data_IF_112468118804
#
_entry.id   IF_112468118804
#
_cell.length_a   1.000
_cell.length_b   1.000
_cell.length_c   1.000
_cell.angle_alpha   90.00
_cell.angle_beta   90.00
_cell.angle_gamma   90.00
#
_symmetry.space_group_name_H-M   'P 1'
#
loop_
_entity.id
_entity.type
_entity.pdbx_description
1 polymer ?
#
# COMPACT_ATOMS: atom_id res chain seq x y z
N UNK A 1 32.29 -40.12 7.24
CA UNK A 1 32.35 -38.52 7.14
C UNK A 1 30.84 -37.97 6.55
N UNK A 2 29.48 -37.26 8.17
CA UNK A 2 28.66 -37.13 7.81
C UNK A 2 28.50 -35.65 6.83
N UNK A 3 27.74 -34.82 6.54
CA UNK A 3 27.61 -33.63 6.17
C UNK A 3 27.01 -32.67 7.19
N UNK A 4 27.58 -31.99 7.39
CA UNK A 4 27.50 -30.78 8.61
C UNK A 4 26.37 -29.91 7.82
N UNK A 5 25.15 -29.88 8.33
CA UNK A 5 24.41 -28.92 7.48
C UNK A 5 24.06 -28.09 8.45
N UNK A 6 24.84 -26.77 7.42
CA UNK A 6 24.47 -25.57 8.21
C UNK A 6 22.96 -24.58 8.93
N UNK A 7 22.97 -24.44 10.18
CA UNK A 7 21.87 -23.77 10.20
C UNK A 7 21.51 -22.92 9.15
N UNK A 8 20.62 -22.16 9.06
CA UNK A 8 19.98 -21.25 8.49
C UNK A 8 19.64 -20.18 8.92
N UNK A 9 20.63 -19.36 8.59
CA UNK A 9 20.45 -17.71 10.25
C UNK A 9 18.95 -17.23 9.61
N UNK A 10 17.72 -17.54 9.86
CA UNK A 10 16.94 -16.96 9.51
C UNK A 10 15.67 -18.27 10.25
N UNK A 11 16.29 -18.74 11.67
CA UNK A 11 15.07 -19.20 11.99
C UNK A 11 14.34 -18.85 13.61
N UNK A 12 15.01 -17.65 13.70
CA UNK A 12 14.56 -17.01 14.87
C UNK A 12 13.78 -15.77 14.96
N UNK A 13 12.81 -15.14 13.73
CA UNK A 13 11.96 -14.33 13.55
C UNK A 13 10.34 -13.69 14.27
N UNK A 14 10.13 -15.35 14.54
CA UNK A 14 9.02 -15.64 14.85
C UNK A 14 8.46 -15.13 16.50
N UNK A 15 9.39 -14.87 17.54
CA UNK A 15 9.30 -14.67 18.80
C UNK A 15 9.19 -13.31 18.86
N UNK A 16 9.51 -12.46 18.33
CA UNK A 16 9.32 -10.96 18.56
C UNK A 16 7.96 -10.05 18.02
N UNK A 17 7.30 -10.55 17.96
CA UNK A 17 6.00 -10.01 17.08
C UNK A 17 4.62 -9.61 18.23
N UNK A 18 4.86 -11.06 19.03
CA UNK A 18 3.53 -11.25 19.88
C UNK A 18 4.43 -10.21 21.25
N UNK A 19 5.50 -10.44 21.93
CA UNK A 19 6.07 -10.23 22.84
C UNK A 19 6.84 -8.19 22.82
N UNK A 20 6.60 -7.54 21.60
CA UNK A 20 6.96 -6.07 21.25
C UNK A 20 5.41 -5.82 21.37
N UNK A 21 4.05 -5.72 20.80
CA UNK A 21 3.23 -5.55 20.80
C UNK A 21 2.39 -5.68 22.31
N UNK A 22 2.86 -6.26 23.48
CA UNK A 22 2.55 -6.49 24.41
C UNK A 22 3.23 -5.23 25.59
N UNK A 23 4.24 -5.06 25.11
CA UNK A 23 4.76 -4.02 25.59
C UNK A 23 4.46 -2.54 25.69
N UNK A 24 3.54 -2.57 24.62
CA UNK A 24 3.21 -1.39 24.53
C UNK A 24 2.08 -0.57 24.51
N UNK A 25 1.01 -2.15 25.45
CA UNK A 25 -0.38 -1.61 26.06
C UNK A 25 -0.24 -1.04 27.59
N UNK A 26 0.42 -0.22 27.83
CA UNK A 26 0.29 0.59 29.04
C UNK A 26 0.77 1.95 28.92
N UNK A 27 -1.14 2.64 28.95
CA UNK A 27 -1.23 4.13 29.05
C UNK A 27 -1.41 4.36 27.00
N UNK A 28 -2.54 3.82 26.57
CA UNK A 28 -3.13 4.56 25.12
C UNK A 28 -3.73 5.71 25.78
N UNK A 29 -3.33 7.00 25.19
CA UNK A 29 -4.20 8.41 25.27
C UNK A 29 -5.38 8.13 23.99
N UNK A 30 -6.48 7.76 24.32
CA UNK A 30 -7.95 7.40 23.42
C UNK A 30 -7.69 8.79 22.53
N UNK A 31 -7.32 8.96 21.52
CA UNK A 31 -7.82 10.41 20.79
C UNK A 31 -9.22 10.72 20.24
N UNK A 32 -10.07 12.00 20.71
CA UNK A 32 -11.18 11.82 20.60
C UNK A 32 -11.84 11.97 19.32
N UNK A 33 -12.98 11.29 18.68
CA UNK A 33 -13.92 11.67 17.94
C UNK A 33 -13.20 12.85 16.93
N UNK A 34 -13.93 13.68 17.77
CA UNK A 34 -13.56 15.25 17.19
C UNK A 34 -11.87 15.74 16.91
N UNK A 35 -10.91 15.11 17.67
CA UNK A 35 -9.58 15.27 16.70
C UNK A 35 -9.06 14.43 15.66
N UNK A 36 -9.65 12.99 15.98
CA UNK A 36 -9.43 12.21 14.68
C UNK A 36 -9.59 12.96 13.23
N UNK A 37 -11.63 13.37 13.61
CA UNK A 37 -12.17 14.09 11.65
C UNK A 37 -11.29 15.28 11.72
N UNK A 38 -10.57 16.06 12.54
CA UNK A 38 -9.89 16.85 12.53
C UNK A 38 -8.52 16.63 11.59
N UNK A 39 -7.84 15.49 12.30
CA UNK A 39 -6.71 15.42 11.59
C UNK A 39 -7.24 14.32 9.93
N UNK A 40 -8.33 13.92 10.25
CA UNK A 40 -8.79 13.49 8.49
C UNK A 40 -9.02 14.48 8.11
N UNK A 41 -9.28 15.57 8.37
CA UNK A 41 -9.68 16.64 7.16
C UNK A 41 -8.92 17.37 6.43
N UNK A 42 -7.35 17.18 7.88
CA UNK A 42 -6.15 18.13 7.48
C UNK A 42 -5.37 17.39 6.75
N UNK A 43 -5.52 15.93 6.26
CA UNK A 43 -5.40 15.05 5.77
C UNK A 43 -5.35 15.27 4.31
N UNK A 44 -6.85 15.23 3.89
CA UNK A 44 -7.51 15.38 2.75
C UNK A 44 -6.94 16.52 2.50
N UNK A 45 -6.65 17.68 2.61
CA UNK A 45 -6.18 19.02 2.90
C UNK A 45 -5.07 18.70 1.60
N UNK A 46 -4.14 18.58 2.63
CA UNK A 46 -2.62 17.85 2.41
C UNK A 46 -2.70 17.36 1.18
N UNK A 47 -2.68 16.13 0.87
CA UNK A 47 -2.64 15.59 0.03
C UNK A 47 -3.82 16.15 -1.31
N UNK A 48 -4.75 17.12 -1.37
CA UNK A 48 -5.50 17.62 -2.42
C UNK A 48 -6.06 16.34 -2.74
N UNK A 49 -7.08 15.31 -1.69
CA UNK A 49 -8.17 14.52 -2.22
C UNK A 49 -9.15 15.11 -2.58
N UNK A 50 -9.68 14.53 -3.07
CA UNK A 50 -11.08 14.76 -3.82
C UNK A 50 -12.04 14.74 -2.53
N UNK A 51 -13.21 15.66 -2.58
CA UNK A 51 -14.17 14.91 -1.65
C UNK A 51 -14.64 13.92 -2.04
N UNK A 52 -15.27 13.11 -3.22
CA UNK A 52 -15.62 11.91 -3.60
C UNK A 52 -15.07 10.80 -3.28
N UNK A 53 -13.07 10.81 -3.22
CA UNK A 53 -12.55 10.02 -2.93
C UNK A 53 -12.50 9.67 -1.26
N UNK A 54 -12.45 11.10 -0.81
CA UNK A 54 -12.28 11.34 0.83
C UNK A 54 -13.60 10.73 0.96
N UNK A 55 -14.75 10.93 0.55
CA UNK A 55 -15.79 10.10 1.25
C UNK A 55 -15.42 8.55 1.99
N UNK A 56 -14.92 8.10 0.56
CA UNK A 56 -14.95 6.57 0.58
C UNK A 56 -13.96 5.82 1.32
N UNK A 57 -13.20 6.52 1.73
CA UNK A 57 -11.58 5.85 2.78
C UNK A 57 -12.75 5.87 3.85
N UNK A 58 -13.98 5.94 3.84
CA UNK A 58 -14.45 5.41 5.68
C UNK A 58 -14.69 3.97 5.34
N UNK A 59 -14.63 3.61 4.09
CA UNK A 59 -14.55 1.63 3.79
C UNK A 59 -13.55 1.32 4.15
N UNK A 60 -12.26 1.84 4.45
CA UNK A 60 -11.10 1.63 5.27
C UNK A 60 -11.26 1.35 6.93
N UNK A 61 -11.96 1.83 7.43
CA UNK A 61 -12.42 1.66 9.14
C UNK A 61 -12.67 0.24 9.20
N UNK A 62 -11.98 -0.29 10.35
CA UNK A 62 -11.67 -1.77 10.65
C UNK A 62 -10.85 -2.35 9.82
N UNK A 63 -10.12 -1.97 9.21
CA UNK A 63 -8.88 -2.87 8.41
C UNK A 63 -7.98 -2.62 9.08
N UNK A 64 -7.18 -3.77 9.06
CA UNK A 64 -5.50 -3.76 9.57
C UNK A 64 -5.12 -3.25 8.41
N UNK A 65 -4.25 -2.53 7.79
CA UNK A 65 -3.18 -2.39 6.82
C UNK A 65 -1.61 -2.70 7.06
N UNK A 66 -1.08 -3.57 6.49
CA UNK A 66 0.03 -3.79 6.29
C UNK A 66 0.71 -3.20 5.10
N UNK A 67 2.05 -2.80 5.06
CA UNK A 67 2.77 -2.20 3.81
C UNK A 67 4.24 -3.08 3.67
N UNK A 68 4.09 -3.89 2.33
CA UNK A 68 5.21 -4.95 2.06
C UNK A 68 6.19 -3.95 1.02
N UNK A 69 7.54 -3.16 1.33
CA UNK A 69 8.51 -2.58 0.41
C UNK A 69 9.16 -3.32 0.02
N UNK A 70 9.57 -3.05 -1.16
CA UNK A 70 10.75 -3.35 -1.80
C UNK A 70 11.90 -2.85 -1.23
N UNK A 71 12.88 -3.11 -0.83
CA UNK A 71 14.33 -2.20 -0.59
C UNK A 71 15.33 -3.00 -1.29
N UNK A 72 15.37 -3.52 -2.33
CA UNK A 72 16.30 -4.54 -3.42
C UNK A 72 16.68 -3.46 -4.66
N UNK A 73 18.28 -3.63 -4.82
CA UNK A 73 19.13 -2.39 -5.63
C UNK A 73 18.30 -1.57 -6.88
N UNK A 74 17.07 -2.65 -7.34
CA UNK A 74 16.92 -1.96 -8.77
C UNK A 74 16.15 -0.55 -8.24
N UNK A 75 15.47 -0.50 -7.07
CA UNK A 75 14.73 0.96 -6.50
C UNK A 75 15.83 1.80 -6.23
N UNK A 76 17.04 1.90 -6.41
CA UNK A 76 18.08 2.96 -6.42
C UNK A 76 18.29 3.42 -7.57
N UNK A 77 17.27 2.60 -9.37
CA UNK A 77 16.74 3.28 -10.16
C UNK A 77 16.17 4.78 -10.38
N UNK A 78 16.90 5.50 -10.99
CA UNK A 78 16.10 7.01 -11.40
C UNK A 78 15.21 6.80 -12.37
N UNK A 79 14.01 8.01 -11.66
CA UNK A 79 13.15 7.90 -12.77
C UNK A 79 13.55 8.90 -13.86
N UNK A 80 13.09 8.73 -15.50
CA UNK A 80 13.90 9.65 -16.35
C UNK A 80 12.84 11.04 -16.40
N UNK A 81 11.94 10.99 -16.16
CA UNK A 81 10.70 11.34 -16.32
C UNK A 81 10.95 13.24 -15.48
N UNK A 82 11.88 12.90 -14.24
CA UNK A 82 11.73 14.21 -13.93
C UNK A 82 12.95 15.19 -13.93
N UNK A 83 13.85 14.64 -14.26
CA UNK A 83 15.50 15.61 -14.36
C UNK A 83 15.33 16.70 -15.21
N UNK A 84 15.45 18.00 -14.86
CA UNK A 84 15.73 19.34 -15.15
C UNK A 84 17.38 18.94 -14.99
N UNK A 85 17.76 20.15 -15.58
CA UNK A 85 19.50 20.44 -15.56
C UNK A 85 19.95 20.41 -14.26
N UNK A 86 19.49 21.07 -13.41
CA UNK A 86 19.82 21.35 -11.61
C UNK A 86 19.19 20.75 -10.75
N UNK A 87 18.24 19.34 -11.05
CA UNK A 87 17.54 18.91 -10.12
C UNK A 87 17.85 17.21 -10.39
N UNK A 88 18.94 16.51 -9.15
CA UNK A 88 18.69 15.28 -9.00
C UNK A 88 17.39 14.30 -9.26
N UNK A 89 17.41 13.65 -10.13
CA UNK A 89 16.44 12.38 -10.25
C UNK A 89 15.89 12.13 -9.47
N UNK A 90 14.47 11.80 -8.76
CA UNK A 90 14.00 11.03 -7.75
C UNK A 90 13.89 9.57 -7.88
N UNK A 91 14.79 8.47 -7.01
CA UNK A 91 14.52 7.26 -7.52
C UNK A 91 13.17 6.71 -7.29
N UNK A 92 12.99 5.48 -7.58
CA UNK A 92 12.25 4.40 -7.42
C UNK A 92 11.63 4.58 -5.94
N UNK A 93 12.97 4.25 -5.06
CA UNK A 93 12.85 4.05 -3.85
C UNK A 93 12.14 5.66 -2.88
N UNK A 94 12.37 6.81 -4.03
CA UNK A 94 11.99 8.09 -3.72
C UNK A 94 10.24 7.95 -3.49
N UNK A 95 9.84 7.76 -4.54
CA UNK A 95 8.65 7.49 -4.99
C UNK A 95 7.95 6.31 -4.15
N UNK A 96 8.31 5.59 -3.72
CA UNK A 96 7.76 3.95 -2.91
C UNK A 96 7.65 5.31 -1.54
N UNK A 97 8.53 5.68 -0.64
CA UNK A 97 8.71 6.65 0.10
C UNK A 97 7.74 7.53 0.32
N UNK A 98 7.51 8.08 -0.73
CA UNK A 98 6.10 9.17 -0.92
C UNK A 98 4.88 8.64 -0.45
N UNK A 99 4.61 6.97 -1.24
CA UNK A 99 3.16 6.43 -1.32
C UNK A 99 3.03 6.01 0.57
N UNK A 100 4.32 5.50 0.94
CA UNK A 100 3.86 5.03 1.68
C UNK A 100 4.09 6.11 2.86
N UNK A 101 4.70 7.13 2.82
CA UNK A 101 4.40 8.73 3.76
C UNK A 101 2.67 9.01 3.89
N UNK A 102 1.92 8.94 2.55
CA UNK A 102 0.86 9.02 2.99
C UNK A 102 -0.57 8.39 3.62
N UNK A 103 0.12 7.29 3.37
CA UNK A 103 -0.47 5.52 3.74
C UNK A 103 -0.07 6.19 5.27
N UNK A 104 0.65 6.17 5.94
CA UNK A 104 1.44 6.26 7.35
C UNK A 104 0.44 7.22 8.31
N UNK A 105 0.50 8.66 6.76
CA UNK A 105 -0.50 9.77 7.36
C UNK A 105 -1.54 9.45 7.40
N UNK A 106 -2.57 8.88 7.11
CA UNK A 106 -3.65 7.96 6.73
C UNK A 106 -3.97 7.32 7.84
N UNK A 107 -2.94 6.49 8.15
CA UNK A 107 -3.26 5.56 9.38
C UNK A 107 -3.20 5.61 10.52
N UNK A 108 -2.43 7.13 10.92
CA UNK A 108 -2.54 7.44 11.66
C UNK A 108 -3.49 8.46 12.37
N UNK A 109 -5.16 8.47 11.33
CA UNK A 109 -6.13 8.97 11.66
C UNK A 109 -7.22 8.10 11.51
N UNK A 110 -7.16 6.66 11.43
CA UNK A 110 -7.58 5.43 11.09
C UNK A 110 -7.58 4.91 12.26
N UNK A 111 -6.25 4.24 12.45
CA UNK A 111 -6.06 3.61 13.57
C UNK A 111 -5.03 3.75 14.07
N UNK A 112 -5.31 3.89 15.41
CA UNK A 112 -4.43 4.51 16.97
C UNK A 112 -2.80 3.92 16.98
N UNK A 113 -2.94 2.30 16.55
CA UNK A 113 -1.58 1.83 16.64
C UNK A 113 -0.54 2.07 15.69
N UNK A 114 -0.83 2.53 14.61
CA UNK A 114 0.25 2.76 13.27
C UNK A 114 0.11 1.96 12.29
N UNK A 115 0.69 1.48 11.79
CA UNK A 115 0.74 0.85 9.99
C UNK A 115 2.36 -0.07 10.80
N UNK A 116 2.15 -1.27 10.22
CA UNK A 116 3.48 -2.35 9.90
C UNK A 116 3.97 -2.43 9.03
N UNK A 117 5.10 -2.29 8.65
CA UNK A 117 5.88 -1.67 7.16
C UNK A 117 6.65 -2.92 7.53
N UNK A 118 6.92 -4.22 6.67
CA UNK A 118 7.34 -5.00 6.15
C UNK A 118 8.46 -4.80 5.02
N UNK A 119 9.85 -5.66 4.55
CA UNK A 119 10.44 -4.98 3.84
C UNK A 119 11.04 -6.74 3.13
N UNK A 120 11.05 -6.52 1.59
CA UNK A 120 11.41 -7.67 1.33
C UNK A 120 13.38 -8.63 1.59
N UNK A 121 14.18 -7.51 2.18
CA UNK A 121 15.36 -7.63 1.86
C UNK A 121 15.71 -7.23 3.80
N UNK A 122 14.74 -7.14 5.03
CA UNK A 122 15.20 -6.88 6.08
C UNK A 122 14.33 -6.88 6.94
N UNK A 123 14.91 -6.74 8.15
CA UNK A 123 13.53 -7.03 9.30
C UNK A 123 12.18 -6.07 9.23
N UNK A 124 10.89 -6.10 9.49
CA UNK A 124 9.86 -5.44 9.48
C UNK A 124 10.25 -4.01 10.84
N UNK A 125 9.02 -3.17 10.65
CA UNK A 125 8.94 -2.01 11.13
C UNK A 125 7.58 -1.89 11.78
N UNK A 126 7.40 -2.32 12.84
CA UNK A 126 5.43 -2.20 13.98
C UNK A 126 5.65 -1.13 14.05
N UNK A 127 3.83 -0.75 14.53
CA UNK A 127 3.40 0.37 14.74
C UNK A 127 3.78 1.68 14.47
N UNK A 128 4.12 1.90 12.60
CA UNK A 128 5.22 2.97 12.21
C UNK A 128 3.91 4.44 12.21
N UNK A 129 4.23 5.06 12.68
CA UNK A 129 2.99 6.55 13.09
C UNK A 129 3.93 7.76 12.05
N UNK A 130 5.11 7.34 11.95
CA UNK A 130 5.34 8.69 10.54
C UNK A 130 6.50 8.06 10.05
N UNK A 131 6.55 8.80 8.46
CA UNK A 131 6.95 8.51 7.66
C UNK A 131 8.51 8.71 7.65
N UNK A 132 8.52 9.80 8.75
CA UNK A 132 9.94 9.69 8.74
C UNK A 132 10.79 8.57 9.35
N UNK A 133 10.29 7.51 9.82
CA UNK A 133 11.04 6.23 10.36
C UNK A 133 11.57 5.61 9.22
N UNK A 134 11.18 5.29 8.20
CA UNK A 134 11.82 4.82 7.26
C UNK A 134 13.01 5.30 6.87
N UNK A 135 13.95 4.40 6.98
CA UNK A 135 15.41 4.41 6.81
C UNK A 135 15.57 4.56 5.28
N UNK A 136 16.61 5.47 4.88
CA UNK A 136 17.22 4.94 3.41
C UNK A 136 17.86 4.36 3.29
N UNK A 137 17.65 3.08 3.67
CA UNK A 137 18.46 2.01 3.34
C UNK A 137 17.93 0.93 2.33
N UNK A 138 18.78 1.09 1.36
CA UNK A 138 18.24 0.13 0.20
C UNK A 138 19.38 -1.25 0.66
N UNK A 139 19.08 -2.56 -0.25
CA UNK A 139 19.69 -3.83 0.55
C UNK A 139 20.00 -3.95 -1.13
N UNK A 140 21.13 -4.45 -1.25
CA UNK A 140 21.44 -5.16 -2.28
C UNK A 140 21.07 -6.69 -1.87
N UNK A 141 19.83 -7.08 -3.03
CA UNK A 141 19.37 -8.55 -2.80
C UNK A 141 18.26 -8.62 -3.11
N UNK A 142 17.65 -10.00 -3.37
CA UNK A 142 16.63 -10.07 -4.21
C UNK A 142 14.94 -9.59 -3.98
N UNK A 143 14.13 -10.62 -4.44
CA UNK A 143 13.05 -9.96 -4.37
C UNK A 143 11.76 -11.17 -4.17
N UNK A 144 12.07 -11.37 -2.76
CA UNK A 144 11.54 -12.49 -2.26
C UNK A 144 10.09 -12.56 -1.91
N UNK A 145 9.07 -12.20 -2.77
CA UNK A 145 7.34 -11.55 -2.58
C UNK A 145 7.02 -12.57 -2.17
N UNK A 146 6.72 -14.16 -2.03
CA UNK A 146 6.22 -14.82 -1.63
C UNK A 146 6.34 -15.56 -0.06
N UNK A 147 7.95 -15.13 0.54
CA UNK A 147 8.24 -15.42 1.36
C UNK A 147 7.87 -14.68 2.72
N UNK A 148 7.76 -13.23 2.33
CA UNK A 148 7.49 -12.02 3.12
C UNK A 148 6.09 -12.24 2.79
N UNK A 149 4.88 -12.41 1.99
CA UNK A 149 3.58 -12.69 2.08
C UNK A 149 3.04 -13.69 2.91
N UNK A 150 4.03 -14.78 3.02
CA UNK A 150 3.79 -16.16 4.00
C UNK A 150 3.83 -15.29 5.09
N UNK A 151 4.89 -14.43 5.60
CA UNK A 151 5.51 -14.24 6.98
C UNK A 151 4.30 -13.25 7.21
N UNK A 152 3.28 -12.49 6.51
CA UNK A 152 3.09 -11.56 7.11
C UNK A 152 1.57 -12.33 7.20
N UNK A 153 0.73 -13.09 6.41
CA UNK A 153 -0.52 -13.92 6.40
C UNK A 153 0.06 -14.38 7.49
N UNK A 154 1.00 -14.60 8.44
CA UNK A 154 1.17 -16.02 9.54
C UNK A 154 1.04 -14.97 10.74
N UNK A 155 2.05 -13.84 10.85
CA UNK A 155 2.09 -12.97 11.80
C UNK A 155 0.67 -11.99 11.69
N UNK A 156 -0.12 -11.79 11.16
CA UNK A 156 -1.54 -11.50 11.23
C UNK A 156 -2.59 -11.65 11.26
N UNK A 157 -1.85 -13.47 11.26
CA UNK A 157 -3.62 -14.55 11.54
C UNK A 157 -4.67 -14.77 12.24
N UNK A 158 -4.33 -13.74 13.16
CA UNK A 158 -5.19 -13.67 14.34
C UNK A 158 -5.97 -12.20 14.32
N UNK A 159 -5.59 -11.51 13.40
CA UNK A 159 -6.46 -10.04 13.20
C UNK A 159 -7.13 -10.87 12.10
N UNK A 160 -6.56 -11.26 10.97
CA UNK A 160 -7.06 -11.75 9.89
C UNK A 160 -8.56 -12.58 10.16
N UNK A 161 -9.04 -12.90 11.46
CA UNK A 161 -10.09 -13.36 12.02
C UNK A 161 -10.45 -12.63 12.67
N UNK A 162 -10.63 -11.38 12.88
CA UNK A 162 -11.13 -10.30 13.88
C UNK A 162 -11.53 -9.27 13.16
N UNK A 163 -10.31 -8.89 12.08
CA UNK A 163 -10.84 -7.61 11.72
C UNK A 163 -10.41 -7.83 9.81
N UNK A 164 -10.89 -7.42 8.84
CA UNK A 164 -9.97 -7.54 7.90
C UNK A 164 -8.99 -6.58 7.59
N UNK A 165 -8.02 -7.34 6.59
CA UNK A 165 -6.55 -7.10 6.65
C UNK A 165 -6.25 -6.85 4.68
N UNK A 166 -5.93 -5.99 4.87
CA UNK A 166 -5.11 -4.99 3.26
C UNK A 166 -3.75 -5.03 3.73
N UNK A 167 -3.06 -5.58 2.67
CA UNK A 167 -1.53 -5.94 2.35
C UNK A 167 -1.29 -4.72 0.71
N UNK A 168 -0.54 -3.78 1.17
CA UNK A 168 0.04 -3.12 -0.10
C UNK A 168 1.27 -3.33 -0.55
N UNK A 169 1.76 -4.40 -0.89
CA UNK A 169 2.37 -4.65 -1.98
C UNK A 169 3.30 -3.76 -2.95
N UNK A 170 4.33 -3.13 -2.65
CA UNK A 170 5.37 -2.11 -3.50
C UNK A 170 6.38 -2.60 -4.09
N UNK A 171 6.65 -3.25 -5.13
CA UNK A 171 7.88 -3.28 -6.35
C UNK A 171 7.81 -3.46 -7.23
N UNK A 172 9.20 -2.99 -7.81
CA UNK A 172 9.51 -2.84 -9.51
C UNK A 172 10.01 -3.71 -10.32
N UNK A 173 9.94 -5.31 -9.84
CA UNK A 173 10.30 -6.51 -10.40
C UNK A 173 9.15 -7.77 -9.95
N UNK A 174 9.39 -9.03 -10.99
CA UNK A 174 8.66 -10.26 -10.61
C UNK A 174 9.48 -11.47 -9.12
N UNK A 175 8.64 -11.90 -8.71
CA UNK A 175 9.30 -12.67 -7.74
C UNK A 175 10.89 -13.67 -7.89
N UNK A 176 11.60 -13.72 -7.62
CA UNK A 176 12.94 -14.37 -7.65
C UNK A 176 12.83 -15.24 -6.61
N UNK A 177 11.41 -15.89 -5.61
CA UNK A 177 11.47 -17.23 -5.32
C UNK A 177 10.65 -18.21 -5.52
N UNK A 178 10.75 -19.63 -4.51
CA UNK A 178 9.43 -20.28 -5.67
C UNK A 178 8.76 -20.16 -6.72
N UNK A 179 9.45 -20.39 -7.81
CA UNK A 179 9.17 -20.61 -9.28
C UNK A 179 7.86 -20.19 -9.54
N UNK A 180 7.32 -18.88 -9.60
CA UNK A 180 5.68 -18.31 -10.05
C UNK A 180 4.83 -19.45 -8.68
N UNK A 181 5.07 -20.26 -7.73
CA UNK A 181 4.19 -20.67 -7.14
C UNK A 181 3.37 -20.11 -5.90
N UNK A 182 3.74 -18.29 -6.52
CA UNK A 182 2.62 -17.36 -5.83
C UNK A 182 1.04 -17.69 -5.68
N UNK A 183 0.69 -17.80 -6.39
CA UNK A 183 -0.65 -18.20 -6.60
C UNK A 183 -0.98 -18.62 -6.11
N UNK A 184 -0.52 -20.29 -5.60
CA UNK A 184 -0.89 -21.18 -4.88
C UNK A 184 -1.08 -20.95 -3.58
N UNK A 185 0.04 -20.18 -2.90
CA UNK A 185 0.11 -20.19 -1.73
C UNK A 185 -0.60 -18.97 -1.21
N UNK A 186 -1.44 -17.74 -2.33
CA UNK A 186 -2.13 -16.48 -1.60
C UNK A 186 -3.94 -17.35 -1.97
N UNK A 187 -3.89 -18.25 -2.64
CA UNK A 187 -4.69 -18.97 -3.04
C UNK A 187 -5.46 -20.07 -2.06
N UNK A 188 -4.16 -20.51 -1.49
CA UNK A 188 -4.30 -20.94 -0.01
C UNK A 188 -4.80 -20.39 1.21
N UNK A 189 -4.53 -18.91 1.26
CA UNK A 189 -5.03 -18.27 2.46
C UNK A 189 -6.49 -18.55 2.15
N UNK A 190 -7.28 -18.59 2.56
CA UNK A 190 -8.41 -18.47 2.97
C UNK A 190 -8.91 -17.22 4.51
N UNK A 191 -9.52 -16.39 4.06
CA UNK A 191 -9.47 -15.08 4.60
C UNK A 191 -9.98 -13.87 4.22
N UNK A 192 -10.11 -12.92 5.12
CA UNK A 192 -10.75 -11.86 5.08
C UNK A 192 -9.83 -10.77 4.65
N UNK A 193 -8.97 -11.05 3.60
CA UNK A 193 -7.94 -10.08 3.05
C UNK A 193 -7.82 -9.72 1.66
N UNK A 194 -7.24 -8.43 1.16
CA UNK A 194 -7.31 -7.59 0.34
C UNK A 194 -5.49 -7.74 -0.37
N UNK A 195 -4.96 -8.22 -1.22
CA UNK A 195 -3.87 -7.61 -1.77
C UNK A 195 -4.23 -6.50 -2.68
N UNK A 196 -3.17 -5.34 -2.31
CA UNK A 196 -3.47 -4.07 -3.74
C UNK A 196 -1.33 -4.13 -3.84
N UNK A 197 -1.11 -5.08 -5.22
CA UNK A 197 0.62 -4.58 -5.48
C UNK A 197 -0.07 -3.53 -6.42
N UNK A 198 0.23 -2.62 -6.14
CA UNK A 198 1.26 -1.64 -7.11
C UNK A 198 2.61 -1.71 -7.56
N UNK A 199 2.90 -0.94 -8.77
CA UNK A 199 4.26 -0.86 -9.30
C UNK A 199 4.47 0.88 -9.73
N UNK A 200 4.87 1.28 -9.22
CA UNK A 200 5.36 2.66 -8.89
C UNK A 200 5.81 3.31 -10.24
N UNK A 201 6.58 1.92 -11.05
CA UNK A 201 7.18 2.60 -12.00
C UNK A 201 7.11 1.79 -13.57
N UNK A 202 7.56 2.58 -14.08
CA UNK A 202 6.85 2.28 -16.12
C UNK A 202 7.95 1.52 -16.49
N UNK A 203 8.05 -0.02 -16.26
CA UNK A 203 8.49 -0.86 -16.46
C UNK A 203 6.97 -1.81 -17.24
N UNK A 204 6.68 -2.14 -18.55
CA UNK A 204 5.61 -2.91 -19.35
C UNK A 204 5.95 -4.18 -19.05
N UNK A 205 7.23 -4.64 -18.90
CA UNK A 205 7.41 -6.46 -18.68
C UNK A 205 6.82 -7.11 -17.07
N UNK A 206 7.61 -6.32 -16.59
CA UNK A 206 6.58 -6.47 -14.78
C UNK A 206 5.27 -6.54 -14.83
N UNK A 207 4.73 -4.75 -15.51
CA UNK A 207 3.72 -4.93 -15.56
C UNK A 207 2.61 -5.94 -15.92
N UNK A 208 2.81 -6.58 -17.46
CA UNK A 208 2.34 -7.20 -17.95
C UNK A 208 2.42 -9.21 -17.09
N UNK A 209 3.61 -9.00 -16.62
CA UNK A 209 3.25 -10.14 -15.73
C UNK A 209 2.52 -9.87 -14.02
N UNK A 210 2.42 -8.91 -13.69
CA UNK A 210 1.65 -8.70 -12.63
C UNK A 210 0.16 -8.92 -13.28
N UNK A 211 -0.16 -8.15 -14.31
CA UNK A 211 -1.22 -8.22 -14.64
C UNK A 211 -2.37 -9.99 -15.13
N UNK A 212 -1.11 -10.82 -14.90
CA UNK A 212 -1.60 -11.83 -15.10
C UNK A 212 -2.04 -12.47 -13.73
N UNK A 213 -1.46 -12.20 -12.50
CA UNK A 213 -1.71 -12.27 -11.22
C UNK A 213 -3.72 -11.78 -11.03
N UNK A 214 -3.22 -10.69 -11.48
CA UNK A 214 -4.64 -10.19 -11.32
C UNK A 214 -5.87 -11.06 -11.36
N UNK A 215 -5.68 -11.51 -13.01
CA UNK A 215 -6.81 -12.17 -13.52
C UNK A 215 -6.80 -13.59 -12.41
N UNK A 216 -5.51 -14.10 -11.82
CA UNK A 216 -5.87 -15.33 -11.57
C UNK A 216 -5.70 -15.64 -9.92
N UNK A 217 -5.17 -14.47 -8.96
CA UNK A 217 -5.45 -14.63 -7.97
C UNK A 217 -6.78 -13.59 -7.33
N UNK A 218 -7.39 -14.81 -6.69
CA UNK A 218 -8.79 -13.91 -6.03
C UNK A 218 -8.46 -12.67 -5.04
N UNK A 219 -9.16 -11.67 -4.91
CA UNK A 219 -8.79 -10.75 -3.70
C UNK A 219 -7.00 -10.07 -3.59
N UNK A 220 -6.66 -10.16 -5.17
CA UNK A 220 -5.06 -9.26 -5.75
C UNK A 220 -5.75 -8.05 -6.44
N UNK A 221 -5.47 -6.89 -6.63
CA UNK A 221 -5.57 -6.01 -7.85
C UNK A 221 -4.33 -5.26 -7.76
N UNK A 222 -3.76 -4.87 -9.13
CA UNK A 222 -2.83 -4.20 -9.99
C UNK A 222 -3.04 -2.71 -10.07
N UNK A 223 -2.63 -1.69 -9.48
CA UNK A 223 -2.32 -0.36 -10.32
C UNK A 223 -0.64 -0.24 -10.62
N UNK A 224 -1.27 0.16 -11.79
CA UNK A 224 0.28 1.14 -12.33
C UNK A 224 0.31 2.26 -11.74
N UNK A 225 1.66 2.33 -11.96
CA UNK A 225 2.32 4.02 -11.49
C UNK A 225 1.46 5.60 -12.13
N UNK A 226 1.46 6.23 -11.09
CA UNK A 226 0.57 7.54 -10.88
C UNK A 226 0.34 8.28 -12.78
N UNK A 227 1.55 8.49 -13.37
CA UNK A 227 1.54 8.44 -14.49
C UNK A 227 0.85 8.40 -15.49
N UNK A 228 1.17 6.82 -15.67
CA UNK A 228 -0.06 6.31 -16.61
C UNK A 228 -1.14 5.47 -15.68
N UNK A 229 -1.76 5.65 -14.65
CA UNK A 229 -2.92 5.66 -14.82
C UNK A 229 -3.45 6.67 -14.40
N UNK A 230 -3.17 8.18 -14.40
CA UNK A 230 -3.85 9.37 -14.41
C UNK A 230 -4.03 9.51 -16.21
N UNK A 231 -3.22 9.11 -16.77
CA UNK A 231 -3.30 8.93 -18.34
C UNK A 231 -4.35 8.39 -18.55
N UNK A 232 -4.90 6.90 -18.65
CA UNK A 232 -6.20 6.06 -18.40
C UNK A 232 -6.90 6.69 -17.93
N UNK A 233 -7.30 7.30 -16.41
CA UNK A 233 -8.37 7.83 -16.27
C UNK A 233 -8.67 9.14 -17.30
N UNK A 234 -7.71 9.84 -17.66
CA UNK A 234 -8.02 10.75 -17.73
C UNK A 234 -8.77 10.89 -19.51
N UNK A 235 -8.02 9.67 -19.92
CA UNK A 235 -9.01 9.28 -21.56
C UNK A 235 -9.86 8.18 -21.22
N UNK A 236 -10.61 8.07 -20.42
CA UNK A 236 -12.31 7.61 -20.17
C UNK A 236 -12.62 8.51 -19.53
N UNK A 237 -12.59 9.26 -18.23
CA UNK A 237 -13.30 10.43 -17.93
C UNK A 237 -13.19 11.53 -18.39
N UNK A 238 -11.93 12.09 -19.03
CA UNK A 238 -11.76 13.17 -19.72
C UNK A 238 -10.47 14.35 -19.03
N UNK A 239 -9.98 15.35 -19.64
CA UNK A 239 -9.02 15.74 -19.55
C UNK A 239 -8.90 16.69 -18.32
N UNK A 240 -10.33 17.09 -17.95
CA UNK A 240 -10.75 18.00 -17.15
C UNK A 240 -10.99 17.61 -15.84
N UNK A 241 -11.02 15.77 -15.60
CA UNK A 241 -11.09 15.64 -14.48
C UNK A 241 -10.56 15.33 -13.35
N UNK A 242 -10.52 15.42 -12.27
CA UNK A 242 -9.80 16.22 -11.07
C UNK A 242 -8.68 15.04 -10.09
N UNK A 243 -7.88 14.52 -10.62
CA UNK A 243 -7.30 13.30 -10.13
C UNK A 243 -5.59 14.04 -9.72
N UNK A 244 -5.72 14.02 -8.42
CA UNK A 244 -4.48 14.45 -8.02
C UNK A 244 -3.75 13.23 -7.48
N UNK A 245 -2.34 13.23 -7.16
CA UNK A 245 -1.46 12.21 -6.60
C UNK A 245 -2.43 11.31 -5.28
N UNK A 246 -2.66 12.26 -4.59
CA UNK A 246 -3.70 12.11 -3.37
C UNK A 246 -4.58 11.15 -3.53
N UNK A 247 -4.97 11.21 -4.57
CA UNK A 247 -6.47 10.76 -5.18
C UNK A 247 -6.01 9.85 -5.27
N UNK A 248 -4.64 9.22 -6.30
CA UNK A 248 -3.99 8.14 -6.76
C UNK A 248 -3.83 7.64 -5.59
N UNK A 249 -3.31 7.61 -4.26
CA UNK A 249 -2.95 7.01 -3.37
C UNK A 249 -4.33 6.35 -2.61
N UNK A 250 -5.52 7.08 -2.75
CA UNK A 250 -6.76 6.71 -2.30
C UNK A 250 -6.99 5.66 -2.67
N UNK A 251 -7.03 5.54 -4.45
CA UNK A 251 -7.47 4.58 -5.50
C UNK A 251 -6.64 3.24 -5.10
N UNK A 252 -4.64 3.26 -4.67
CA UNK A 252 -4.39 1.83 -4.24
C UNK A 252 -5.02 1.50 -3.18
N UNK A 253 -5.60 2.14 -1.72
CA UNK A 253 -6.12 1.90 -1.15
C UNK A 253 -7.67 0.88 -1.24
N UNK A 254 -8.02 1.78 -2.55
CA UNK A 254 -9.68 1.25 -2.40
C UNK A 254 -9.96 0.38 -3.54
N UNK A 255 -8.95 0.33 -4.56
CA UNK A 255 -8.84 -0.47 -5.46
C UNK A 255 -9.75 -1.55 -5.18
N UNK A 256 -9.18 -2.84 -4.97
CA UNK A 256 -9.63 -4.17 -4.31
C UNK A 256 -10.88 -3.85 -3.16
N UNK A 257 -11.42 -2.69 -3.02
CA UNK A 257 -12.09 -2.58 -1.97
C UNK A 257 -13.60 -2.42 -2.35
N UNK A 258 -13.86 -1.37 -3.25
CA UNK A 258 -14.69 -0.53 -3.65
C UNK A 258 -14.69 -0.15 -5.26
N UNK A 259 -15.55 -1.07 -6.09
CA UNK A 259 -15.61 -1.63 -7.68
C UNK A 259 -15.03 0.24 -8.24
N UNK A 260 -15.93 1.24 -7.72
CA UNK A 260 -16.21 2.54 -8.29
C UNK A 260 -14.55 3.18 -8.80
N UNK A 261 -13.73 2.49 -7.62
CA UNK A 261 -12.28 2.95 -7.78
C UNK A 261 -11.44 2.41 -9.01
N UNK A 262 -12.10 1.16 -9.24
CA UNK A 262 -11.71 0.23 -10.63
C UNK A 262 -11.91 0.68 -11.64
N UNK A 263 -13.27 1.39 -11.65
CA UNK A 263 -14.38 2.12 -12.85
C UNK A 263 -13.98 2.60 -13.75
N UNK A 264 -12.76 3.41 -12.87
CA UNK A 264 -12.50 4.66 -13.21
C UNK A 264 -11.64 4.81 -14.27
N UNK A 265 -11.11 3.91 -14.43
CA UNK A 265 -9.67 3.60 -16.15
C UNK A 265 -10.25 2.53 -16.90
N UNK A 266 -11.36 1.81 -16.64
CA UNK A 266 -11.52 1.09 -17.33
C UNK A 266 -12.89 1.67 -18.49
N UNK A 267 -13.94 2.66 -17.49
CA UNK A 267 -14.96 2.87 -18.53
C UNK A 267 -14.99 4.59 -17.87
N UNK A 268 -16.03 5.35 -18.45
CA UNK A 268 -16.41 6.67 -18.14
C UNK A 268 -17.59 6.37 -17.17
N UNK A 269 -17.67 6.80 -16.18
CA UNK A 269 -18.42 6.92 -14.64
C UNK A 269 -19.65 8.01 -15.23
N UNK A 270 -20.93 7.77 -15.18
CA UNK A 270 -21.87 8.55 -15.30
C UNK A 270 -21.79 9.64 -13.95
N UNK A 271 -22.39 10.37 -14.26
CA UNK A 271 -23.03 11.96 -13.61
C UNK A 271 -23.72 11.38 -12.03
N UNK A 272 -24.56 10.61 -12.31
CA UNK A 272 -25.43 9.89 -11.37
C UNK A 272 -24.66 9.04 -10.83
N UNK A 273 -23.99 8.18 -11.01
CA UNK A 273 -22.61 7.01 -9.98
C UNK A 273 -21.66 8.03 -9.13
N UNK A 274 -21.25 9.44 -9.99
CA UNK A 274 -20.46 9.82 -9.22
C UNK A 274 -20.80 10.91 -8.13
N UNK A 275 -22.06 11.29 -8.41
CA UNK A 275 -22.84 12.36 -7.57
C UNK A 275 -23.24 11.36 -6.23
N UNK A 276 -23.80 9.74 -6.71
CA UNK A 276 -23.95 9.09 -5.49
C UNK A 276 -22.42 8.91 -4.28
N UNK A 277 -21.41 8.95 -5.43
CA UNK A 277 -20.25 8.42 -4.76
C UNK A 277 -19.78 9.44 -3.97
N UNK A 278 -19.99 10.93 -4.11
CA UNK A 278 -19.63 12.17 -3.19
C UNK A 278 -20.60 12.18 -2.42
N UNK A 279 -20.79 11.75 -1.66
CA UNK A 279 -21.76 12.51 -0.32
C UNK A 279 -21.16 13.87 0.47
N UNK A 280 -22.33 14.71 -0.33
CA UNK A 280 -22.06 16.43 -0.01
C UNK A 280 -21.61 16.54 1.55
N UNK A 281 -20.18 15.76 1.53
CA UNK A 281 -19.53 16.07 2.92
C UNK A 281 -19.50 18.00 2.58
N UNK A 282 -20.76 18.52 3.42
CA UNK A 282 -20.56 20.21 4.12
C UNK A 282 -19.02 20.13 4.42
N UNK A 283 -17.45 20.33 3.77
CA UNK A 283 -16.66 20.99 4.54
C UNK A 283 -17.13 22.10 4.86
N UNK A 284 -17.31 22.48 5.94
CA UNK A 284 -17.53 24.13 6.52
C UNK A 284 -16.06 25.03 6.22
N UNK A 285 -16.53 25.73 5.05
CA UNK A 285 -15.60 26.31 5.10
C UNK A 285 -15.62 28.02 6.00
N UNK A 286 -15.53 27.33 6.62
CA UNK A 286 -14.93 28.42 7.83
C UNK A 286 -13.37 28.31 8.14
N UNK A 287 -12.16 28.66 7.51
CA UNK A 287 -11.49 29.73 8.09
C UNK A 287 -10.83 29.54 6.56
#
# INVERSE_FOLDING_TARGET
MQPTVSASPYANYTNNYNDRRHQSSTQQNFMSDQERMAKFQQFIRRYKINATFASKLRGLDGYEIVFICDDSSSMNTELSDVSGPYKKAPTRWNELKQTVSIVVDLASTLDPDGLDVYFLNREPMYNVQSSEELTNTIISGPTPIVRVLRQVLKDKRNEIQQRKLLILLATDGVPTDDNDRIPVTIIACTGNYKIVQYNPFNDDECMSYLNNWDKDIPNLDVVDDYRNEKKEILSYQGKSFPFSYGDYVVKILMGGIDPWFDLLDERKISTDEYERSSPRITINNNF
#
